data_IF_298395241530
#
_entry.id   IF_298395241530
#
_cell.length_a   1.000
_cell.length_b   1.000
_cell.length_c   1.000
_cell.angle_alpha   90.00
_cell.angle_beta   90.00
_cell.angle_gamma   90.00
#
_symmetry.space_group_name_H-M   'P 1'
#
loop_
_entity.id
_entity.type
_entity.pdbx_description
1 polymer ?
#
# COMPACT_ATOMS: atom_id res chain seq x y z
N UNK A 1 5.42 -53.30 -17.10
CA UNK A 1 5.12 -51.94 -17.40
C UNK A 1 4.87 -51.04 -15.91
N UNK A 2 5.87 -50.41 -15.30
CA UNK A 2 5.87 -49.77 -14.20
C UNK A 2 5.16 -48.35 -14.08
N UNK A 3 4.80 -47.76 -13.45
CA UNK A 3 4.03 -46.50 -13.23
C UNK A 3 4.69 -45.44 -13.47
N UNK A 4 4.80 -44.39 -13.79
CA UNK A 4 5.72 -42.95 -13.60
C UNK A 4 4.81 -42.49 -12.69
N UNK A 5 4.58 -42.44 -11.78
CA UNK A 5 4.74 -41.62 -10.41
C UNK A 5 4.94 -40.33 -10.19
N UNK A 6 4.20 -39.76 -11.08
CA UNK A 6 4.52 -38.21 -11.14
C UNK A 6 4.13 -38.00 -9.46
N UNK A 7 5.34 -37.34 -9.11
CA UNK A 7 5.31 -36.30 -7.59
C UNK A 7 5.11 -35.07 -7.67
N UNK A 8 3.81 -34.43 -7.96
CA UNK A 8 3.48 -32.93 -7.47
C UNK A 8 4.87 -32.40 -6.27
N UNK A 9 5.62 -31.95 -5.99
CA UNK A 9 5.99 -31.15 -5.10
C UNK A 9 5.57 -29.87 -4.95
N UNK A 10 4.42 -29.53 -4.33
CA UNK A 10 3.90 -28.19 -4.05
C UNK A 10 4.94 -28.05 -3.05
N UNK A 11 5.53 -26.65 -3.27
CA UNK A 11 6.67 -26.09 -2.89
C UNK A 11 5.88 -24.67 -2.23
N UNK A 12 5.12 -24.90 -1.51
CA UNK A 12 4.60 -23.49 -0.41
C UNK A 12 5.93 -22.42 -0.18
N UNK A 13 6.29 -21.53 -0.92
CA UNK A 13 6.93 -20.34 -0.90
C UNK A 13 6.51 -19.23 -0.13
N UNK A 14 5.91 -19.55 1.20
CA UNK A 14 5.13 -18.50 2.12
C UNK A 14 5.92 -17.69 3.22
N UNK A 15 7.17 -18.40 3.00
CA UNK A 15 8.04 -18.39 4.23
C UNK A 15 8.65 -16.70 4.42
N UNK A 16 8.09 -15.96 4.28
CA UNK A 16 9.10 -14.23 4.53
C UNK A 16 8.25 -13.10 4.12
N UNK A 17 6.59 -13.30 4.12
CA UNK A 17 5.67 -12.22 4.43
C UNK A 17 5.88 -11.34 5.62
N UNK A 18 6.26 -10.36 5.40
CA UNK A 18 6.66 -9.08 6.69
C UNK A 18 4.84 -8.91 7.60
N UNK A 19 5.17 -8.86 8.76
CA UNK A 19 4.20 -9.13 9.57
C UNK A 19 2.75 -7.72 9.35
N UNK A 20 3.96 -6.55 9.21
CA UNK A 20 3.16 -5.32 8.68
C UNK A 20 2.20 -5.27 7.50
N UNK A 21 2.21 -6.26 6.91
CA UNK A 21 1.20 -6.57 5.19
C UNK A 21 0.07 -7.62 5.50
N UNK A 22 0.04 -7.98 6.95
CA UNK A 22 -1.30 -8.96 7.09
C UNK A 22 -2.35 -7.81 7.24
N UNK A 23 -1.77 -6.62 7.96
CA UNK A 23 -3.01 -5.57 8.19
C UNK A 23 -3.45 -4.51 7.04
N UNK A 24 -4.27 -4.24 7.19
CA UNK A 24 -5.21 -3.16 6.12
C UNK A 24 -4.18 -2.11 5.92
N UNK A 25 -3.47 -1.21 7.47
CA UNK A 25 -2.82 -0.26 7.73
C UNK A 25 -2.05 -0.50 8.10
N UNK A 26 -0.95 -0.11 8.02
CA UNK A 26 0.27 -0.59 9.19
C UNK A 26 1.56 0.67 9.03
N UNK A 27 1.35 1.48 10.73
CA UNK A 27 1.69 2.39 10.38
C UNK A 27 3.08 2.76 11.62
N UNK A 28 4.60 3.33 11.47
CA UNK A 28 5.44 3.30 12.45
C UNK A 28 5.61 4.85 12.98
N UNK A 29 4.51 5.87 12.99
CA UNK A 29 4.29 6.26 13.83
C UNK A 29 3.15 6.93 14.72
N UNK A 30 1.69 6.79 13.45
CA UNK A 30 0.35 6.49 14.10
C UNK A 30 -0.75 6.43 12.94
N UNK A 31 -1.92 6.57 13.10
CA UNK A 31 -3.05 6.50 11.68
C UNK A 31 -4.48 7.33 12.60
N UNK A 32 -3.79 8.35 11.13
CA UNK A 32 -5.52 9.40 12.03
C UNK A 32 -6.25 9.11 10.53
N UNK A 33 -7.56 8.65 11.15
CA UNK A 33 -8.35 8.37 9.94
C UNK A 33 -9.86 9.24 10.58
N UNK A 34 -9.91 10.43 9.55
CA UNK A 34 -11.43 11.19 9.47
C UNK A 34 -12.35 11.00 8.71
N UNK A 35 -13.37 11.73 8.72
CA UNK A 35 -14.38 11.93 8.19
C UNK A 35 -15.31 10.54 8.63
N UNK A 36 -16.37 10.82 8.46
CA UNK A 36 -17.42 9.80 8.50
C UNK A 36 -18.09 8.81 7.41
N UNK A 37 -17.48 9.66 6.63
CA UNK A 37 -17.95 8.48 4.94
C UNK A 37 -16.61 7.62 4.92
N UNK A 38 -15.16 7.29 5.54
CA UNK A 38 -14.15 6.85 5.79
C UNK A 38 -14.61 5.24 5.86
N UNK A 39 -14.11 4.67 5.18
CA UNK A 39 -15.02 2.84 5.45
C UNK A 39 -13.61 1.94 5.78
N UNK A 40 -13.10 1.46 6.73
CA UNK A 40 -11.55 1.01 6.36
C UNK A 40 -12.16 -0.75 6.55
N UNK A 41 -11.88 -1.73 6.09
CA UNK A 41 -12.40 -3.20 6.16
C UNK A 41 -11.10 -4.32 6.27
N UNK A 42 -10.59 -4.68 7.03
CA UNK A 42 -9.21 -5.23 7.58
C UNK A 42 -8.75 -4.63 8.79
N UNK A 43 -7.94 -4.90 9.51
CA UNK A 43 -7.21 -5.17 10.96
C UNK A 43 -6.46 -3.84 10.69
N UNK A 44 -6.06 -2.81 11.65
CA UNK A 44 -5.38 -1.87 11.44
C UNK A 44 -4.20 -2.10 12.45
N UNK A 45 -3.18 -1.62 12.46
CA UNK A 45 -1.80 -1.73 13.45
C UNK A 45 -0.86 -0.49 13.22
N UNK A 46 -0.94 0.07 14.57
CA UNK A 46 0.72 1.16 14.40
C UNK A 46 1.85 1.10 15.70
N UNK A 47 3.03 1.41 15.41
CA UNK A 47 3.78 1.61 16.57
C UNK A 47 3.38 3.16 17.04
N UNK A 48 2.65 3.91 16.58
CA UNK A 48 2.01 4.91 16.99
C UNK A 48 1.08 5.01 18.30
N UNK A 49 0.21 5.87 18.08
CA UNK A 49 -1.27 6.46 18.33
C UNK A 49 -2.76 5.70 17.29
N UNK A 50 -3.31 5.62 17.39
CA UNK A 50 -4.34 4.96 16.68
C UNK A 50 -5.70 6.83 17.08
N UNK A 51 -5.63 7.59 15.73
CA UNK A 51 -6.60 8.41 15.95
C UNK A 51 -8.15 8.40 14.91
N UNK A 52 -9.02 7.98 15.62
CA UNK A 52 -10.44 8.24 14.74
C UNK A 52 -11.05 9.21 15.23
N UNK A 53 -11.67 10.03 13.80
CA UNK A 53 -12.26 11.20 13.90
C UNK A 53 -13.53 11.02 13.07
N UNK A 54 -14.82 10.03 13.26
CA UNK A 54 -15.53 9.87 12.50
C UNK A 54 -15.83 8.54 11.55
N UNK A 55 -14.58 8.14 11.29
CA UNK A 55 -14.33 7.08 10.52
C UNK A 55 -14.91 5.70 10.91
N UNK A 56 -15.47 4.85 9.99
CA UNK A 56 -15.37 3.56 10.41
C UNK A 56 -14.38 2.27 9.82
N UNK A 57 -14.48 1.46 11.25
CA UNK A 57 -13.22 -0.15 11.01
C UNK A 57 -14.09 -0.80 10.91
N UNK A 58 -14.00 -1.96 10.30
CA UNK A 58 -14.67 -3.26 10.04
C UNK A 58 -13.65 -4.09 10.19
N UNK A 59 -13.03 -4.27 11.03
CA UNK A 59 -11.66 -4.99 11.29
C UNK A 59 -11.20 -4.69 13.42
N UNK A 60 -9.67 -5.17 13.64
CA UNK A 60 -9.43 -5.16 15.17
C UNK A 60 -8.78 -3.56 15.14
N UNK A 61 -8.46 -3.10 15.53
CA UNK A 61 -7.36 -2.08 15.90
C UNK A 61 -6.43 -1.91 17.14
N UNK A 62 -4.92 -2.26 16.22
CA UNK A 62 -4.30 -2.53 17.12
C UNK A 62 -3.22 -1.27 17.21
N UNK A 63 -2.57 -0.36 19.02
CA UNK A 63 -1.54 0.29 18.52
C UNK A 63 -0.49 0.08 19.55
N UNK A 64 0.81 0.20 19.83
CA UNK A 64 1.64 0.09 20.60
C UNK A 64 1.53 1.83 21.64
N UNK A 65 0.94 2.56 21.01
CA UNK A 65 0.76 3.60 21.54
C UNK A 65 -0.90 3.70 22.43
N UNK A 66 -2.04 4.51 21.86
CA UNK A 66 -3.07 4.60 22.64
C UNK A 66 -4.01 4.75 21.11
N UNK A 67 -5.29 4.52 21.51
CA UNK A 67 -6.33 4.43 20.57
C UNK A 67 -7.59 5.64 21.03
N UNK A 68 -7.64 7.17 20.32
CA UNK A 68 -8.24 7.95 20.33
C UNK A 68 -9.41 7.77 19.50
N UNK A 69 -11.01 7.32 19.79
CA UNK A 69 -11.87 6.91 19.16
C UNK A 69 -12.92 7.41 19.20
N UNK A 70 -13.40 8.54 18.06
CA UNK A 70 -14.96 8.99 18.04
C UNK A 70 -15.35 8.67 16.70
N UNK A 71 -15.24 7.88 16.20
CA UNK A 71 -15.69 7.24 15.12
C UNK A 71 -16.12 5.17 15.69
N UNK A 72 -16.26 4.52 14.75
CA UNK A 72 -16.53 2.99 15.11
C UNK A 72 -15.49 2.34 14.83
N UNK A 73 -15.34 1.04 15.52
CA UNK A 73 -14.77 -0.20 15.18
C UNK A 73 -15.31 -1.34 15.86
N UNK A 74 -15.38 -1.95 15.20
CA UNK A 74 -16.46 -3.28 14.86
C UNK A 74 -15.46 -4.46 15.84
N UNK A 75 -14.65 -4.43 15.70
CA UNK A 75 -12.97 -5.45 16.40
C UNK A 75 -12.60 -5.22 17.62
N UNK A 76 -11.90 -5.98 18.14
CA UNK A 76 -10.86 -5.62 19.30
C UNK A 76 -10.13 -4.51 19.10
N UNK A 77 -9.87 -3.53 20.37
CA UNK A 77 -8.86 -2.07 20.27
C UNK A 77 -8.15 -3.06 21.39
N UNK A 78 -6.80 -3.21 20.89
CA UNK A 78 -5.67 -3.08 21.99
C UNK A 78 -4.90 -1.73 22.00
N UNK A 79 -4.21 -1.59 23.09
CA UNK A 79 -3.49 -0.30 23.35
C UNK A 79 -2.85 -0.76 23.79
N UNK A 80 -1.17 -0.27 24.21
CA UNK A 80 0.23 -1.16 24.71
C UNK A 80 0.20 -2.34 23.75
N UNK A 81 0.40 -2.74 22.29
CA UNK A 81 0.68 -4.11 21.99
C UNK A 81 2.04 -3.84 21.68
N UNK A 82 2.74 -5.07 21.57
CA UNK A 82 4.10 -5.25 21.49
C UNK A 82 4.34 -4.88 20.42
N UNK A 83 5.56 -3.94 19.87
CA UNK A 83 5.93 -3.14 18.49
C UNK A 83 6.50 -4.76 17.81
N UNK A 84 5.73 -4.97 16.04
CA UNK A 84 6.40 -5.32 15.15
C UNK A 84 7.86 -4.69 14.05
N UNK A 85 8.81 -5.40 13.75
CA UNK A 85 9.66 -4.37 12.89
C UNK A 85 8.89 -3.87 11.99
N UNK A 86 9.75 -3.57 11.37
CA UNK A 86 9.37 -2.20 10.19
C UNK A 86 9.95 -2.61 8.93
N UNK A 87 9.36 -2.72 7.90
CA UNK A 87 10.06 -3.34 6.37
C UNK A 87 11.20 -2.28 5.93
N UNK A 88 11.72 -2.30 5.51
CA UNK A 88 13.20 -1.13 5.13
C UNK A 88 13.64 -1.59 3.53
N UNK A 89 13.07 -0.25 2.78
CA UNK A 89 12.97 -0.18 1.16
C UNK A 89 14.77 -0.40 0.49
N UNK A 90 15.14 -1.45 0.16
CA UNK A 90 16.42 -2.24 -0.14
C UNK A 90 16.24 -1.72 -1.99
N UNK A 91 16.80 -0.34 -2.18
CA UNK A 91 17.27 0.08 -3.35
C UNK A 91 17.43 -0.52 -4.39
N UNK A 92 19.32 -0.70 -3.99
CA UNK A 92 19.49 -1.80 -5.16
C UNK A 92 19.37 -3.02 -5.40
N UNK A 93 18.44 -3.44 -4.81
CA UNK A 93 17.61 -4.76 -4.91
C UNK A 93 16.31 -4.42 -6.22
N UNK A 94 15.98 -3.22 -5.63
CA UNK A 94 14.85 -3.01 -6.31
C UNK A 94 15.21 -2.31 -8.22
N UNK A 95 16.27 -1.70 -7.72
CA UNK A 95 16.61 -1.24 -9.39
C UNK A 95 17.37 -2.33 -9.57
N UNK A 96 18.31 -3.47 -9.22
CA UNK A 96 18.48 -4.49 -9.67
C UNK A 96 17.88 -5.66 -10.21
N UNK A 97 16.42 -5.24 -9.81
CA UNK A 97 15.24 -6.04 -10.42
C UNK A 97 14.75 -5.40 -11.79
N UNK A 98 14.66 -4.48 -11.72
CA UNK A 98 13.98 -3.51 -12.34
C UNK A 98 14.05 -4.27 -14.05
N UNK A 99 12.30 -3.95 -14.48
CA UNK A 99 12.82 -4.27 -15.93
C UNK A 99 12.59 -3.06 -16.72
N UNK A 100 12.41 -1.95 -15.95
CA UNK A 100 12.62 -0.61 -16.64
C UNK A 100 13.24 0.03 -15.34
N UNK A 101 14.50 0.93 -16.03
CA UNK A 101 14.88 1.80 -14.93
C UNK A 101 14.49 3.22 -15.63
N UNK A 102 14.56 4.23 -15.08
CA UNK A 102 14.27 5.52 -15.22
C UNK A 102 15.01 6.22 -14.42
N UNK A 103 15.95 6.98 -15.10
CA UNK A 103 17.26 8.09 -14.60
C UNK A 103 16.61 9.39 -14.20
N UNK A 104 15.13 9.67 -13.95
CA UNK A 104 14.68 10.86 -13.33
C UNK A 104 13.39 10.87 -13.36
N UNK A 105 12.36 11.78 -13.68
CA UNK A 105 10.99 11.78 -12.80
C UNK A 105 10.06 11.03 -14.57
N UNK A 106 9.07 10.16 -13.52
CA UNK A 106 7.99 9.86 -14.00
C UNK A 106 7.18 10.64 -14.16
N UNK A 107 6.15 10.85 -15.74
CA UNK A 107 4.97 11.87 -15.51
C UNK A 107 4.02 11.08 -16.70
N UNK A 108 2.96 10.37 -16.51
CA UNK A 108 2.00 9.90 -17.08
C UNK A 108 0.77 10.73 -16.75
N UNK A 109 0.35 11.13 -17.94
CA UNK A 109 -0.81 12.04 -17.98
C UNK A 109 -1.54 11.30 -19.19
N UNK A 110 -3.08 11.49 -18.88
CA UNK A 110 -4.02 11.39 -20.18
C UNK A 110 -3.73 10.27 -21.26
N UNK A 111 -2.95 9.02 -20.30
CA UNK A 111 -2.84 7.40 -20.81
C UNK A 111 -3.80 6.56 -20.25
N UNK A 112 -4.93 6.24 -21.22
CA UNK A 112 -5.93 5.58 -21.08
C UNK A 112 -5.68 4.28 -20.48
N UNK A 113 -3.91 3.70 -21.04
CA UNK A 113 -3.81 2.33 -20.96
C UNK A 113 -2.12 2.42 -20.89
N UNK A 114 -1.24 3.13 -19.89
CA UNK A 114 -0.16 2.84 -19.14
C UNK A 114 0.35 1.52 -18.84
N UNK A 115 1.15 0.39 -19.42
CA UNK A 115 1.16 -0.37 -19.29
C UNK A 115 2.40 -0.31 -17.95
N UNK A 116 2.29 -1.22 -16.91
CA UNK A 116 3.51 -1.45 -15.55
C UNK A 116 3.69 -2.78 -15.37
N UNK A 117 4.82 -3.49 -16.48
CA UNK A 117 5.22 -5.05 -16.10
C UNK A 117 6.47 -4.96 -15.55
N UNK A 118 5.79 -5.81 -14.55
CA UNK A 118 7.03 -6.15 -13.41
C UNK A 118 7.70 -5.14 -12.86
N UNK A 119 8.76 -4.77 -12.30
CA UNK A 119 9.22 -3.42 -11.64
C UNK A 119 9.59 -2.21 -12.53
N UNK A 120 9.02 -1.29 -12.17
CA UNK A 120 9.54 0.52 -12.69
C UNK A 120 9.75 0.96 -11.97
N UNK A 121 11.19 0.86 -12.02
CA UNK A 121 12.43 1.76 -10.95
C UNK A 121 12.63 3.10 -11.40
N UNK A 122 12.37 4.07 -10.26
CA UNK A 122 12.29 5.54 -10.92
C UNK A 122 12.86 6.15 -9.76
N UNK A 123 14.39 6.97 -10.29
CA UNK A 123 15.18 7.57 -9.46
C UNK A 123 14.56 8.85 -9.32
N UNK A 124 13.80 9.38 -9.51
CA UNK A 124 13.10 10.71 -9.47
C UNK A 124 11.65 10.54 -8.61
N UNK A 125 10.43 11.33 -8.87
CA UNK A 125 9.18 11.32 -8.49
C UNK A 125 8.66 10.71 -9.33
N UNK A 126 7.22 10.62 -9.21
CA UNK A 126 6.44 9.82 -10.02
C UNK A 126 4.87 10.58 -9.64
N UNK A 127 4.82 11.04 -11.12
CA UNK A 127 3.12 11.36 -10.80
C UNK A 127 2.15 11.06 -12.05
N UNK A 128 1.17 11.00 -11.69
CA UNK A 128 0.26 10.33 -12.70
C UNK A 128 -1.34 10.84 -12.35
N UNK A 129 -1.61 11.35 -13.79
CA UNK A 129 -2.65 12.27 -13.59
C UNK A 129 -3.82 11.68 -14.72
N UNK A 130 -5.10 11.67 -14.21
CA UNK A 130 -5.92 11.18 -15.23
C UNK A 130 -5.40 10.11 -16.49
N UNK A 131 -4.91 8.95 -15.92
CA UNK A 131 -4.52 7.87 -16.71
C UNK A 131 -5.06 6.48 -15.94
N UNK A 132 -4.53 5.75 -16.87
CA UNK A 132 -4.93 4.10 -16.26
C UNK A 132 -3.86 3.57 -16.46
N UNK A 133 -2.66 2.70 -15.00
CA UNK A 133 -2.39 1.64 -15.20
C UNK A 133 -2.60 0.68 -15.31
N UNK A 134 -1.95 -0.48 -16.41
CA UNK A 134 -2.10 -1.66 -16.42
C UNK A 134 -1.14 -2.58 -16.17
N UNK A 135 -1.85 -3.43 -15.10
CA UNK A 135 -0.90 -4.23 -14.46
C UNK A 135 -0.75 -5.58 -15.30
N UNK A 136 -0.05 -6.52 -14.45
CA UNK A 136 0.73 -6.82 -12.45
C UNK A 136 1.87 -5.99 -12.83
N UNK A 137 2.26 -5.56 -11.91
CA UNK A 137 3.47 -4.43 -11.62
C UNK A 137 3.77 -3.92 -10.27
N UNK A 138 4.63 -2.99 -10.39
CA UNK A 138 5.38 -2.38 -9.50
C UNK A 138 5.96 -1.25 -9.80
N UNK A 139 5.77 -0.26 -9.28
CA UNK A 139 6.34 1.37 -9.29
C UNK A 139 7.23 1.46 -8.07
N UNK A 140 8.16 1.65 -8.26
CA UNK A 140 9.25 1.82 -6.97
C UNK A 140 9.86 3.30 -7.47
N UNK A 141 9.93 4.05 -6.26
CA UNK A 141 10.44 5.72 -6.66
C UNK A 141 11.39 6.00 -5.35
N UNK A 142 12.21 6.36 -5.73
CA UNK A 142 13.33 7.05 -5.00
C UNK A 142 12.58 8.58 -3.92
N UNK A 143 11.86 9.55 -4.93
CA UNK A 143 11.41 10.08 -4.31
C UNK A 143 9.50 10.28 -3.99
N UNK A 144 8.99 11.39 -4.11
CA UNK A 144 7.07 11.23 -3.59
C UNK A 144 6.51 10.75 -4.93
N UNK A 145 5.49 9.89 -4.73
CA UNK A 145 4.63 9.22 -5.97
C UNK A 145 3.33 10.26 -6.00
N UNK A 146 2.59 11.06 -6.55
CA UNK A 146 1.48 10.92 -6.56
C UNK A 146 0.43 10.92 -7.64
N UNK A 147 -0.77 10.34 -7.02
CA UNK A 147 -1.67 10.20 -8.18
C UNK A 147 -2.72 11.04 -7.80
N UNK A 148 -3.24 11.99 -9.16
CA UNK A 148 -4.13 12.69 -9.17
C UNK A 148 -5.33 12.43 -10.35
N UNK A 149 -6.65 13.53 -10.38
CA UNK A 149 -7.61 13.51 -11.44
C UNK A 149 -7.67 11.89 -12.20
N UNK A 150 -8.10 10.92 -11.15
CA UNK A 150 -9.19 10.30 -11.93
C UNK A 150 -8.12 9.42 -12.23
N UNK A 151 -7.42 8.81 -11.22
CA UNK A 151 -6.32 7.64 -12.08
C UNK A 151 -7.01 6.74 -11.50
N UNK A 152 -6.54 5.35 -12.43
CA UNK A 152 -6.64 3.68 -12.24
C UNK A 152 -5.55 3.24 -12.53
N UNK A 153 -5.26 3.13 -11.09
CA UNK A 153 -4.17 2.23 -10.45
C UNK A 153 -3.98 0.73 -10.32
N UNK A 154 -3.90 -0.05 -11.84
CA UNK A 154 -4.34 -1.48 -11.54
C UNK A 154 -5.72 -1.47 -11.88
N UNK A 155 -6.60 -2.29 -12.75
CA UNK A 155 -7.55 -2.44 -12.59
C UNK A 155 -8.89 -3.62 -12.01
N UNK A 156 -7.80 -4.18 -11.11
CA UNK A 156 -8.36 -5.38 -10.82
C UNK A 156 -7.24 -6.10 -9.98
N UNK A 157 -8.00 -7.04 -8.94
CA UNK A 157 -6.55 -7.88 -8.31
C UNK A 157 -5.31 -8.99 -9.03
N UNK A 158 -6.31 -9.23 -10.65
CA UNK A 158 -5.15 -9.62 -11.54
C UNK A 158 -4.43 -9.04 -12.16
N UNK A 159 -4.84 -7.64 -12.21
CA UNK A 159 -3.85 -6.81 -13.10
C UNK A 159 -3.26 -5.51 -11.74
N UNK A 160 -3.08 -5.59 -10.20
CA UNK A 160 -2.63 -4.95 -9.70
C UNK A 160 -1.17 -4.33 -9.76
N UNK A 161 -0.97 -2.76 -9.76
CA UNK A 161 -0.10 -1.72 -9.35
C UNK A 161 0.18 -1.68 -8.19
N UNK A 162 1.23 -1.84 -7.66
CA UNK A 162 1.67 -1.42 -6.33
C UNK A 162 2.78 -0.43 -6.59
N UNK A 163 2.56 0.68 -5.45
CA UNK A 163 3.45 1.93 -5.46
C UNK A 163 4.32 1.92 -4.46
N UNK A 164 5.38 2.15 -4.35
CA UNK A 164 6.32 2.06 -3.30
C UNK A 164 7.59 3.79 -3.29
N UNK A 165 7.51 4.09 -2.73
CA UNK A 165 8.47 5.47 -2.08
C UNK A 165 9.25 5.10 -1.12
N UNK A 166 10.21 5.58 -1.45
CA UNK A 166 11.53 5.65 -0.39
C UNK A 166 11.85 7.27 -0.05
N UNK A 167 11.16 7.86 -0.49
CA UNK A 167 11.28 9.43 -0.08
C UNK A 167 11.35 9.61 0.97
N UNK A 168 11.77 10.27 2.33
CA UNK A 168 11.84 10.51 3.45
C UNK A 168 11.15 12.08 3.91
N UNK A 169 9.87 11.60 4.37
CA UNK A 169 8.83 12.71 4.82
C UNK A 169 9.52 14.08 5.67
N UNK A 170 9.18 15.06 5.16
CA UNK A 170 9.77 16.17 6.07
C UNK A 170 8.97 16.30 7.68
N UNK A 171 7.37 15.29 7.43
CA UNK A 171 6.70 15.76 8.43
C UNK A 171 5.50 15.56 7.82
N UNK A 172 3.76 15.75 8.51
CA UNK A 172 2.56 15.85 8.54
C UNK A 172 2.43 16.91 7.53
N UNK A 173 2.02 16.32 6.16
CA UNK A 173 1.81 17.25 4.77
C UNK A 173 2.43 17.25 4.01
N UNK A 174 3.64 16.81 4.04
CA UNK A 174 4.70 16.06 3.13
C UNK A 174 5.01 14.75 2.66
N UNK A 175 3.96 14.35 1.98
CA UNK A 175 3.82 12.62 2.00
C UNK A 175 4.47 11.92 0.84
N UNK A 176 5.33 10.94 1.24
CA UNK A 176 5.91 10.22 0.20
C UNK A 176 5.08 9.29 -0.73
N UNK A 177 3.49 9.11 -0.16
CA UNK A 177 2.46 8.86 -1.51
C UNK A 177 1.41 9.54 -1.45
N UNK A 178 0.92 9.95 -2.26
CA UNK A 178 -0.12 10.72 -2.22
C UNK A 178 -1.00 10.64 -3.07
N UNK A 179 -2.31 9.95 -2.81
CA UNK A 179 -3.82 9.20 -4.00
C UNK A 179 -4.47 10.32 -3.44
N UNK A 180 -5.00 10.97 -4.36
CA UNK A 180 -5.98 12.28 -4.51
C UNK A 180 -6.89 12.00 -5.52
N UNK A 181 -8.10 12.29 -5.05
CA UNK A 181 -8.94 12.41 -6.53
C UNK A 181 -10.00 13.68 -5.79
N UNK A 182 -11.45 13.63 -6.53
CA UNK A 182 -12.71 14.59 -5.68
C UNK A 182 -13.59 13.90 -5.54
N UNK A 183 -14.36 14.25 -5.25
CA UNK A 183 -16.11 13.94 -4.34
C UNK A 183 -16.67 13.48 -5.94
N UNK A 184 -16.50 14.15 -7.34
CA UNK A 184 -17.02 13.79 -8.52
C UNK A 184 -16.24 12.52 -9.16
N UNK A 185 -14.84 12.72 -9.26
CA UNK A 185 -13.51 12.27 -9.74
C UNK A 185 -12.38 11.49 -9.27
N UNK A 186 -12.86 10.87 -7.81
CA UNK A 186 -12.34 9.52 -7.10
C UNK A 186 -11.08 9.17 -8.08
N UNK A 187 -10.29 8.77 -7.40
CA UNK A 187 -9.23 8.30 -8.34
C UNK A 187 -9.09 6.29 -7.26
N UNK A 188 -8.94 5.72 -8.03
CA UNK A 188 -9.23 3.76 -8.46
C UNK A 188 -7.53 3.74 -8.04
N UNK A 189 -7.41 2.37 -7.09
CA UNK A 189 -6.40 1.72 -7.14
C UNK A 189 -6.33 0.06 -6.40
N UNK A 190 -6.33 -0.80 -7.30
CA UNK A 190 -5.56 -1.88 -7.32
C UNK A 190 -4.18 -2.06 -6.75
N UNK A 191 -3.89 -2.81 -5.68
CA UNK A 191 -2.54 -3.20 -5.62
C UNK A 191 -2.03 -2.55 -3.53
N UNK A 192 -0.59 -2.95 -3.40
CA UNK A 192 -0.32 -2.21 -1.96
C UNK A 192 0.31 -0.63 -2.28
N UNK A 193 0.18 0.15 -1.24
CA UNK A 193 0.79 1.08 -1.26
C UNK A 193 2.34 0.91 0.19
N UNK A 194 3.53 1.58 0.06
CA UNK A 194 4.50 0.90 0.75
C UNK A 194 5.61 2.27 0.72
N UNK A 195 5.78 2.95 2.00
CA UNK A 195 6.17 4.03 2.04
C UNK A 195 7.20 4.42 3.26
N UNK A 196 7.97 2.90 3.46
CA UNK A 196 8.89 2.89 4.68
C UNK A 196 9.55 3.97 5.60
N UNK A 197 9.87 5.04 4.68
CA UNK A 197 10.18 5.89 5.50
C UNK A 197 9.54 7.58 5.00
N UNK A 198 8.04 7.45 4.70
CA UNK A 198 7.17 8.71 5.01
C UNK A 198 6.18 8.67 4.83
N UNK A 199 5.38 9.62 4.87
CA UNK A 199 3.85 9.56 5.30
C UNK A 199 3.06 9.06 3.55
N UNK A 200 2.02 8.23 4.13
CA UNK A 200 1.00 8.22 2.94
C UNK A 200 -0.26 8.87 3.28
N UNK A 201 -0.58 9.66 2.38
CA UNK A 201 -2.00 9.82 2.34
C UNK A 201 -2.84 9.90 1.30
N UNK A 202 -4.39 9.69 1.75
CA UNK A 202 -5.20 9.07 0.59
C UNK A 202 -6.11 10.05 0.93
N UNK A 203 -6.54 10.68 0.13
CA UNK A 203 -8.03 11.50 -0.27
C UNK A 203 -8.85 11.66 -1.60
N UNK A 204 -9.68 11.08 -1.13
CA UNK A 204 -11.14 11.17 -2.06
C UNK A 204 -10.78 10.31 -3.30
N UNK A 205 -10.49 8.93 -2.49
CA UNK A 205 -9.66 7.86 -3.36
C UNK A 205 -10.14 6.41 -2.61
N UNK A 206 -10.54 5.95 -3.66
CA UNK A 206 -10.50 3.74 -3.20
C UNK A 206 -9.40 3.12 -3.62
N UNK A 207 -8.99 2.45 -2.09
CA UNK A 207 -7.64 1.47 -2.49
C UNK A 207 -8.05 0.09 -1.42
N UNK A 208 -7.92 -1.04 -3.19
CA UNK A 208 -8.31 -2.22 -2.89
C UNK A 208 -6.86 -2.86 -2.74
N UNK A 209 -6.19 -2.42 -1.48
CA UNK A 209 -4.78 -3.81 -1.09
C UNK A 209 -4.65 -3.30 0.48
N UNK A 210 -3.58 -3.35 0.64
CA UNK A 210 -2.53 -3.01 2.07
C UNK A 210 -2.15 -1.56 1.61
N UNK A 211 -1.72 -1.05 2.69
CA UNK A 211 -1.10 0.64 3.09
C UNK A 211 -0.08 -0.06 4.37
N UNK A 212 1.02 0.37 3.82
CA UNK A 212 2.72 0.21 5.00
C UNK A 212 3.40 1.39 4.84
N UNK A 213 3.66 2.30 6.44
CA UNK A 213 4.46 3.01 6.13
C UNK A 213 5.08 3.47 7.13
N UNK A 214 6.27 3.73 7.43
CA UNK A 214 7.37 4.04 8.54
C UNK A 214 6.86 5.14 9.47
N UNK A 215 6.30 6.24 8.81
CA UNK A 215 6.18 7.42 9.15
C UNK A 215 4.57 7.76 9.52
N UNK A 216 3.51 8.30 9.90
CA UNK A 216 2.46 8.92 10.13
C UNK A 216 1.58 8.40 8.54
N UNK A 217 0.41 7.57 9.25
CA UNK A 217 -0.52 7.24 7.88
C UNK A 217 -1.83 8.78 8.46
N UNK A 218 -1.78 9.64 7.30
CA UNK A 218 -3.20 10.28 6.99
C UNK A 218 -4.13 9.88 6.04
N UNK A 219 -5.28 9.35 6.57
CA UNK A 219 -6.53 9.19 6.10
C UNK A 219 -7.04 10.50 6.04
N UNK A 220 -7.27 11.19 5.22
CA UNK A 220 -8.12 12.85 5.26
C UNK A 220 -9.61 12.26 3.95
N UNK A 221 -10.20 12.07 4.22
CA UNK A 221 -11.68 12.17 3.15
C UNK A 221 -12.90 11.74 3.08
N UNK A 222 -13.25 13.12 2.63
CA UNK A 222 -14.93 12.99 2.38
C UNK A 222 -15.11 11.87 1.12
N UNK A 223 -16.62 10.85 1.46
CA UNK A 223 -17.21 10.54 0.33
C UNK A 223 -15.91 8.93 0.40
N UNK A 224 -15.82 7.92 0.98
CA UNK A 224 -15.55 6.55 0.96
C UNK A 224 -14.42 6.04 0.64
N UNK A 225 -13.11 6.16 1.18
CA UNK A 225 -11.83 5.10 1.07
C UNK A 225 -12.79 3.77 1.67
N UNK A 226 -12.97 2.69 0.62
CA UNK A 226 -12.85 1.63 1.01
C UNK A 226 -11.48 0.70 0.54
N UNK A 227 -11.22 0.54 1.94
CA UNK A 227 -10.34 -0.10 1.96
C UNK A 227 -10.19 -1.80 1.98
N UNK A 228 -10.19 -2.76 0.90
CA UNK A 228 -10.46 -3.84 1.19
C UNK A 228 -9.53 -4.37 0.92
N UNK A 229 -8.95 -5.21 2.44
CA UNK A 229 -8.36 -6.60 2.25
C UNK A 229 -8.72 -8.00 1.14
N UNK A 230 -8.43 -7.65 -0.07
CA UNK A 230 -8.25 -8.86 -1.07
C UNK A 230 -7.79 -9.69 -0.35
N UNK A 231 -8.08 -10.99 -0.43
CA UNK A 231 -7.64 -11.91 0.23
C UNK A 231 -6.68 -12.63 -1.29
N UNK A 232 -5.81 -11.84 -1.87
CA UNK A 232 -4.92 -11.99 -2.25
C UNK A 232 -4.33 -13.34 -2.47
N UNK A 233 -4.62 -14.17 -3.08
CA UNK A 233 -5.10 -15.48 -2.69
C UNK A 233 -3.34 -15.73 -3.20
N UNK A 234 -3.03 -16.41 -1.39
CA UNK A 234 -1.34 -16.79 -1.16
C UNK A 234 -0.53 -17.38 -2.38
N UNK A 235 -1.09 -17.75 -3.39
CA UNK A 235 -0.45 -18.50 -4.49
C UNK A 235 -0.79 -16.99 -6.07
N UNK A 236 -0.88 -16.22 -6.04
CA UNK A 236 -0.83 -14.89 -6.95
C UNK A 236 -0.60 -13.55 -6.84
N UNK A 237 0.56 -13.46 -5.57
CA UNK A 237 1.43 -12.67 -5.50
C UNK A 237 2.08 -13.27 -6.36
N UNK A 238 3.04 -13.47 -8.12
CA UNK A 238 4.13 -14.27 -8.14
C UNK A 238 5.05 -13.65 -6.78
N UNK A 239 6.22 -14.52 -6.60
CA UNK A 239 7.61 -14.26 -5.62
C UNK A 239 7.86 -13.13 -5.89
N UNK A 240 7.48 -12.43 -6.85
CA UNK A 240 7.54 -10.86 -7.15
C UNK A 240 6.92 -9.29 -6.70
N UNK A 241 5.92 -9.88 -6.02
CA UNK A 241 5.50 -9.04 -4.99
C UNK A 241 5.12 -8.92 -3.78
N UNK A 242 5.89 -10.11 -3.29
CA UNK A 242 6.45 -10.32 -2.10
C UNK A 242 7.74 -9.08 -2.02
N UNK A 243 7.75 -8.27 -1.20
CA UNK A 243 8.78 -7.70 -0.77
C UNK A 243 9.60 -8.63 -0.37
N UNK A 244 10.74 -9.19 -1.01
CA UNK A 244 11.65 -10.28 -0.91
C UNK A 244 12.52 -10.11 0.13
N UNK A 245 12.30 -10.16 1.82
CA UNK A 245 12.99 -9.63 2.71
C UNK A 245 14.06 -10.82 3.18
N UNK A 246 14.68 -10.68 3.10
CA UNK A 246 16.36 -11.41 3.93
C UNK A 246 16.51 -10.97 5.13
N UNK A 247 16.26 -11.85 6.25
CA UNK A 247 17.05 -11.42 7.24
C UNK A 247 18.52 -12.03 7.32
N UNK A 248 19.84 -11.09 7.42
CA UNK A 248 20.90 -11.58 7.49
C UNK A 248 21.12 -12.90 9.31
#
# INVERSE_FOLDING_TARGET
>A
AEGRVEKTVRVDLQKNRHPMFDYLIASGDGIKAEDPDTLLRGDIYTIGNITMQGATVIGNATATGSVINTGTITGEITEGAEELPFPQLDREYWEAKANLVIEGDLWVQNNPSYPVQGVVYVKGWVKLSNSTLVGPGTIVAESWIKVEEQCQVGTSLENAVSLSSDYLSAGEGDPAILVEGTAENSSEMWGALWAPRGEIKVEWATIHGTIVCGHQHKIETGSGVILEYADIPGDSLPSQYVVDWWEE
#
